data_IF_120616710640
#
_entry.id   IF_120616710640
#
_cell.length_a   1.000
_cell.length_b   1.000
_cell.length_c   1.000
_cell.angle_alpha   90.00
_cell.angle_beta   90.00
_cell.angle_gamma   90.00
#
_symmetry.space_group_name_H-M   'P 1'
#
loop_
_entity.id
_entity.type
_entity.pdbx_description
1 polymer ?
#
# COMPACT_ATOMS: atom_id res chain seq x y z
N UNK A 1 34.00 0.87 -12.14
CA UNK A 1 32.97 -0.20 -11.91
C UNK A 1 31.82 0.39 -12.68
N UNK A 2 31.74 -0.63 -13.52
CA UNK A 2 30.08 0.11 -14.12
C UNK A 2 28.96 0.10 -12.89
N UNK A 3 27.99 1.07 -12.92
CA UNK A 3 26.90 0.83 -12.27
C UNK A 3 25.83 -0.01 -12.09
N UNK A 4 25.42 -0.86 -11.35
CA UNK A 4 24.73 -2.02 -11.22
C UNK A 4 23.48 -1.52 -11.67
N UNK A 5 22.36 -2.47 -12.46
CA UNK A 5 21.06 -2.16 -12.45
C UNK A 5 20.44 -2.12 -11.11
N UNK A 6 19.48 -1.05 -10.47
CA UNK A 6 18.84 -1.63 -9.93
C UNK A 6 17.80 -2.84 -9.74
N UNK A 7 17.65 -3.36 -11.11
CA UNK A 7 16.79 -4.47 -10.94
C UNK A 7 17.35 -5.97 -10.73
N UNK A 8 18.84 -5.97 -10.39
CA UNK A 8 19.89 -6.85 -9.47
C UNK A 8 19.52 -6.91 -8.14
N UNK A 9 19.41 -5.55 -7.33
CA UNK A 9 18.90 -5.68 -6.54
C UNK A 9 17.63 -6.02 -5.45
N UNK A 10 16.83 -6.11 -6.62
CA UNK A 10 15.39 -6.30 -6.52
C UNK A 10 15.71 -8.01 -6.00
N UNK A 11 16.32 -8.89 -6.43
CA UNK A 11 16.14 -10.15 -5.72
C UNK A 11 16.44 -10.46 -4.36
N UNK A 12 17.18 -9.08 -3.86
CA UNK A 12 17.36 -9.12 -2.39
C UNK A 12 16.53 -8.80 -1.15
N UNK A 13 15.34 -8.06 -1.81
CA UNK A 13 14.57 -7.29 -1.58
C UNK A 13 13.33 -8.96 -0.66
N UNK A 14 12.81 -8.51 0.69
CA UNK A 14 12.09 -9.32 1.54
C UNK A 14 11.05 -8.11 1.84
N UNK A 15 11.16 -7.08 2.08
CA UNK A 15 10.13 -6.10 2.68
C UNK A 15 9.65 -5.20 1.90
N UNK A 16 8.23 -4.97 1.78
CA UNK A 16 7.77 -3.82 1.35
C UNK A 16 7.04 -3.02 2.28
N UNK A 17 7.21 -1.60 1.67
CA UNK A 17 6.49 -0.77 2.79
C UNK A 17 5.74 0.22 1.59
N UNK A 18 4.56 0.70 2.22
CA UNK A 18 3.83 1.51 0.92
C UNK A 18 3.25 2.62 2.04
N UNK A 19 3.18 3.76 1.70
CA UNK A 19 2.22 4.90 2.11
C UNK A 19 0.76 4.74 1.37
N UNK A 20 -0.01 5.20 1.92
CA UNK A 20 -1.30 5.40 0.96
C UNK A 20 -1.82 6.21 0.34
N UNK A 21 -1.97 7.37 0.95
CA UNK A 21 -2.24 8.72 -0.27
C UNK A 21 -1.41 8.91 -1.29
N UNK A 22 -1.81 8.70 -2.62
CA UNK A 22 -0.43 8.95 -3.70
C UNK A 22 -0.11 7.75 -3.94
N UNK A 23 0.27 6.39 -3.05
CA UNK A 23 0.79 5.30 -3.52
C UNK A 23 -0.21 4.17 -3.52
N UNK A 24 -0.55 3.84 -2.57
CA UNK A 24 -2.10 3.08 -3.05
C UNK A 24 -3.88 3.34 -3.37
N UNK A 25 -3.17 5.02 -3.13
CA UNK A 25 -4.40 5.73 -4.02
C UNK A 25 -4.12 6.41 -5.20
N UNK A 26 -4.94 7.32 -5.83
CA UNK A 26 -4.42 8.14 -7.05
C UNK A 26 -4.04 9.29 -6.54
N UNK A 27 -4.15 9.93 -4.83
CA UNK A 27 -3.83 11.46 -4.47
C UNK A 27 -5.07 11.81 -4.81
N UNK A 28 -6.19 11.89 -5.25
CA UNK A 28 -7.65 12.10 -5.18
C UNK A 28 -8.09 11.76 -4.39
N UNK A 29 -8.77 13.10 -3.52
CA UNK A 29 -10.10 12.77 -2.23
C UNK A 29 -11.42 13.40 -2.30
N UNK A 30 -11.89 12.33 -2.39
CA UNK A 30 -13.93 12.92 -3.25
C UNK A 30 -14.35 13.19 -1.62
N UNK A 31 -14.91 14.51 -1.09
CA UNK A 31 -15.70 14.79 -0.03
C UNK A 31 -17.10 14.99 -0.58
N UNK A 32 -17.89 13.96 0.69
CA UNK A 32 -19.57 14.05 0.47
C UNK A 32 -19.89 15.01 1.13
N UNK A 33 -21.25 15.07 0.68
CA UNK A 33 -22.18 16.26 1.56
C UNK A 33 -21.71 16.33 2.75
N UNK A 34 -21.85 15.22 3.43
CA UNK A 34 -21.34 14.60 4.98
C UNK A 34 -20.31 15.14 5.79
N UNK A 35 -19.25 15.69 4.26
CA UNK A 35 -18.04 15.70 4.88
C UNK A 35 -17.09 14.45 5.66
N UNK A 36 -17.52 13.14 4.53
CA UNK A 36 -17.07 12.04 4.64
C UNK A 36 -15.41 12.23 3.30
N UNK A 37 -14.53 11.84 3.84
CA UNK A 37 -13.19 11.55 2.53
C UNK A 37 -13.12 10.10 2.25
N UNK A 38 -13.94 9.70 0.88
CA UNK A 38 -13.38 8.56 0.32
C UNK A 38 -12.03 8.69 -0.81
N UNK A 39 -11.38 7.42 -1.12
CA UNK A 39 -10.26 7.22 -1.82
C UNK A 39 -10.37 6.21 -2.65
N UNK A 40 -10.61 6.27 -3.80
CA UNK A 40 -9.47 4.97 -4.61
C UNK A 40 -8.58 4.35 -4.64
N UNK A 41 -8.89 3.50 -4.77
CA UNK A 41 -7.59 1.90 -4.70
C UNK A 41 -7.82 1.14 -5.64
N UNK A 42 -6.91 0.87 -5.88
CA UNK A 42 -6.02 -0.49 -6.68
C UNK A 42 -6.92 -1.41 -6.77
N UNK A 43 -7.57 -2.51 -7.12
CA UNK A 43 -8.02 -3.62 -7.19
C UNK A 43 -6.44 -4.58 -7.31
N UNK A 44 -5.72 -4.32 -8.61
CA UNK A 44 -4.43 -4.93 -8.85
C UNK A 44 -3.27 -4.98 -8.04
N UNK A 45 -3.54 -3.83 -7.00
CA UNK A 45 -2.39 -3.57 -6.26
C UNK A 45 -2.93 -4.25 -5.17
N UNK A 46 -4.09 -4.66 -4.65
CA UNK A 46 -4.61 -5.55 -3.55
C UNK A 46 -3.98 -6.80 -3.66
N UNK A 47 -4.22 -7.37 -5.43
CA UNK A 47 -3.97 -8.54 -5.79
C UNK A 47 -2.44 -9.10 -5.44
N UNK A 48 -1.89 -7.97 -5.82
CA UNK A 48 -0.27 -8.20 -6.03
C UNK A 48 0.41 -7.93 -4.37
N UNK A 49 0.17 -7.15 -3.78
CA UNK A 49 0.07 -7.31 -2.43
C UNK A 49 0.23 -8.67 -1.32
N UNK A 50 -1.19 -9.06 -1.76
CA UNK A 50 -1.81 -10.28 -1.58
C UNK A 50 -0.96 -11.29 -1.67
N UNK A 51 -0.58 -11.26 -2.83
CA UNK A 51 0.71 -12.58 -3.83
C UNK A 51 1.63 -12.50 -2.93
N UNK A 52 2.39 -11.52 -2.61
CA UNK A 52 3.56 -11.11 -1.90
C UNK A 52 3.41 -11.29 -0.66
N UNK A 53 2.49 -11.27 0.46
CA UNK A 53 2.47 -12.10 1.68
C UNK A 53 2.21 -13.50 1.36
N UNK A 54 1.27 -13.71 0.75
CA UNK A 54 1.34 -15.63 0.20
C UNK A 54 2.19 -15.96 0.02
N UNK A 55 3.61 -15.36 -1.15
CA UNK A 55 5.33 -15.64 -1.27
C UNK A 55 6.23 -15.59 0.03
N UNK A 56 5.77 -14.99 1.11
CA UNK A 56 6.44 -14.78 2.47
C UNK A 56 6.73 -13.32 2.31
N UNK A 57 6.50 -12.49 1.99
CA UNK A 57 7.07 -11.46 1.97
C UNK A 57 7.00 -10.38 3.09
N UNK A 58 7.45 -9.76 3.49
CA UNK A 58 7.12 -8.36 4.77
C UNK A 58 6.49 -7.76 4.02
N UNK A 59 4.92 -7.45 4.37
CA UNK A 59 4.20 -5.92 3.54
C UNK A 59 3.92 -5.26 4.82
N UNK A 60 3.90 -3.67 4.94
CA UNK A 60 4.10 -2.74 6.16
C UNK A 60 3.28 -1.45 4.98
N UNK A 61 2.00 -0.88 5.39
CA UNK A 61 1.58 0.22 5.27
C UNK A 61 1.85 1.17 6.29
N UNK A 62 2.61 2.41 5.67
CA UNK A 62 2.90 3.35 6.90
C UNK A 62 2.19 4.65 6.26
N UNK A 63 1.17 5.45 7.29
CA UNK A 63 0.29 6.39 6.85
C UNK A 63 0.42 7.64 8.03
N UNK A 64 0.62 8.58 6.92
CA UNK A 64 -0.16 10.04 8.55
C UNK A 64 -1.62 10.21 8.66
N UNK A 65 -2.64 9.48 7.64
CA UNK A 65 -3.92 9.68 7.59
C UNK A 65 -4.24 8.67 8.21
N UNK A 66 -5.98 9.19 8.93
CA UNK A 66 -6.79 8.32 9.91
C UNK A 66 -7.50 7.59 9.63
N UNK A 67 -7.99 7.56 7.95
CA UNK A 67 -8.91 6.99 7.05
C UNK A 67 -9.73 5.31 7.58
N UNK A 68 -10.58 5.72 8.33
CA UNK A 68 -10.95 4.13 8.47
C UNK A 68 -11.26 3.01 7.73
N UNK A 69 -11.71 3.63 6.65
CA UNK A 69 -12.03 3.10 5.50
C UNK A 69 -11.13 1.99 4.78
N UNK A 70 -10.06 3.03 4.75
CA UNK A 70 -8.71 2.34 4.22
C UNK A 70 -8.04 1.27 5.35
N UNK A 71 -8.22 1.32 6.70
CA UNK A 71 -7.89 0.75 7.53
C UNK A 71 -8.67 -0.60 7.32
N UNK A 72 -10.22 -0.48 7.17
CA UNK A 72 -10.57 -1.70 6.87
C UNK A 72 -10.37 -2.60 5.70
N UNK A 73 -10.02 -1.54 4.84
CA UNK A 73 -10.18 -2.69 3.44
C UNK A 73 -8.20 -3.37 3.85
N UNK A 74 -7.33 -2.53 4.67
CA UNK A 74 -5.98 -3.31 4.32
C UNK A 74 -5.98 -4.58 5.39
N UNK A 75 -6.95 -4.31 6.82
CA UNK A 75 -6.91 -4.95 7.70
C UNK A 75 -7.39 -6.40 6.56
N UNK A 76 -8.61 -6.52 5.99
CA UNK A 76 -9.42 -7.68 5.11
C UNK A 76 -8.34 -8.18 4.00
N UNK A 77 -6.64 -7.41 4.32
CA UNK A 77 -5.63 -8.36 3.67
C UNK A 77 -4.24 -8.47 4.81
N UNK A 78 -5.11 -9.00 5.65
CA UNK A 78 -3.92 -9.55 6.79
C UNK A 78 -2.57 -8.17 7.27
N UNK A 79 -2.80 -7.39 6.66
CA UNK A 79 -1.96 -6.00 6.98
C UNK A 79 -1.67 -5.39 8.50
N UNK A 80 -0.01 -5.11 8.65
CA UNK A 80 0.09 -4.36 9.61
C UNK A 80 -0.23 -2.79 9.25
N UNK A 81 -1.03 -2.00 9.75
CA UNK A 81 -0.94 -0.85 9.61
C UNK A 81 -0.69 -0.06 10.51
N UNK A 82 0.60 1.09 10.49
CA UNK A 82 1.32 2.05 10.97
C UNK A 82 0.52 3.33 10.76
N UNK A 83 -0.13 4.21 11.94
CA UNK A 83 -0.60 5.27 11.66
C UNK A 83 -0.35 6.29 12.55
#
# INVERSE_FOLDING_TARGET
MAEKSYKEYLNQITTFIFDVDGVLTDGTVHITASGDMLRSMSIKDGYAIKTAIDKGYNVCIISGGSNEGVRIRLEGWELKIFT
#
